data_IF_361774142863
#
_entry.id   IF_361774142863
#
_cell.length_a   1.000
_cell.length_b   1.000
_cell.length_c   1.000
_cell.angle_alpha   90.00
_cell.angle_beta   90.00
_cell.angle_gamma   90.00
#
_symmetry.space_group_name_H-M   'P 1'
#
loop_
_entity.id
_entity.type
_entity.pdbx_description
1 polymer ?
#
# COMPACT_ATOMS: atom_id res chain seq x y z
N UNK A 1 74.69 -15.31 38.03
CA UNK A 1 74.27 -15.48 36.26
C UNK A 1 72.96 -15.40 36.01
N UNK A 2 72.76 -15.32 34.90
CA UNK A 2 73.05 -14.05 33.69
C UNK A 2 71.58 -14.17 33.17
N UNK A 3 71.23 -12.62 33.05
CA UNK A 3 71.44 -12.47 31.55
C UNK A 3 69.81 -12.42 30.64
N UNK A 4 69.36 -11.42 30.17
CA UNK A 4 69.04 -11.28 28.88
C UNK A 4 67.56 -10.03 29.40
N UNK A 5 67.77 -8.65 28.74
CA UNK A 5 68.27 -7.63 26.93
C UNK A 5 66.53 -8.14 26.62
N UNK A 6 65.97 -7.08 25.81
CA UNK A 6 66.56 -6.09 25.21
C UNK A 6 65.49 -5.17 24.65
N UNK A 7 65.38 -3.77 24.90
CA UNK A 7 65.59 -2.69 23.84
C UNK A 7 64.00 -2.61 23.36
N UNK A 8 63.58 -1.46 23.02
CA UNK A 8 64.00 -0.54 22.30
C UNK A 8 63.25 1.33 22.51
N UNK A 9 64.24 1.73 22.25
CA UNK A 9 63.99 3.31 22.55
C UNK A 9 63.28 3.96 21.39
N UNK A 10 62.72 5.10 21.50
CA UNK A 10 62.40 6.45 20.98
C UNK A 10 63.32 6.74 20.18
N UNK A 11 62.53 7.01 18.60
CA UNK A 11 63.38 8.42 18.00
C UNK A 11 62.70 9.16 17.11
N UNK A 12 61.87 10.63 16.98
CA UNK A 12 61.50 11.05 15.56
C UNK A 12 62.49 11.02 14.31
N UNK A 13 61.55 11.30 13.15
CA UNK A 13 61.77 12.46 12.19
C UNK A 13 60.78 12.15 10.72
N UNK A 14 60.69 13.26 10.13
CA UNK A 14 59.82 13.39 8.70
C UNK A 14 60.27 13.24 7.95
N UNK A 15 59.69 12.52 6.82
CA UNK A 15 59.51 12.78 5.56
C UNK A 15 57.94 12.53 4.91
N UNK A 16 57.25 12.84 3.78
CA UNK A 16 58.17 14.13 2.71
C UNK A 16 56.75 14.31 2.08
N UNK A 17 56.37 15.62 1.93
CA UNK A 17 55.27 15.97 1.43
C UNK A 17 55.65 16.01 -0.82
N UNK A 18 54.91 14.91 -1.42
CA UNK A 18 54.83 15.57 -3.03
C UNK A 18 54.16 15.83 -3.57
N UNK A 19 53.83 17.33 -3.97
CA UNK A 19 52.82 17.71 -4.42
C UNK A 19 52.71 17.19 -6.07
N UNK A 20 51.92 16.40 -6.52
CA UNK A 20 51.83 16.58 -7.97
C UNK A 20 50.51 17.01 -8.58
N UNK A 21 50.99 18.04 -9.27
CA UNK A 21 50.02 19.12 -10.14
C UNK A 21 49.85 18.64 -11.58
N UNK A 22 48.66 17.80 -12.20
CA UNK A 22 48.08 18.28 -13.39
C UNK A 22 46.95 18.29 -13.47
N UNK A 23 46.36 18.47 -15.01
CA UNK A 23 45.79 19.99 -15.15
C UNK A 23 43.99 20.29 -14.73
N UNK A 24 43.80 21.40 -15.24
CA UNK A 24 42.61 21.81 -14.78
C UNK A 24 42.06 21.86 -16.47
N UNK A 25 41.01 20.56 -16.61
CA UNK A 25 40.47 20.17 -18.24
C UNK A 25 39.40 20.72 -17.92
N UNK A 26 38.77 21.81 -18.55
CA UNK A 26 37.00 22.37 -18.45
C UNK A 26 36.51 21.95 -19.12
N UNK A 27 35.53 20.65 -18.79
CA UNK A 27 34.18 19.91 -19.41
C UNK A 27 33.47 19.84 -18.51
N UNK A 28 32.38 21.16 -18.99
CA UNK A 28 30.60 20.61 -18.19
C UNK A 28 30.32 19.65 -18.62
N UNK A 29 29.72 18.82 -17.92
CA UNK A 29 28.94 17.47 -18.01
C UNK A 29 27.87 17.67 -16.55
N UNK A 30 26.58 17.48 -16.84
CA UNK A 30 25.71 17.18 -16.17
C UNK A 30 25.69 16.23 -15.14
N UNK A 31 26.18 16.68 -13.81
CA UNK A 31 25.56 15.74 -12.51
C UNK A 31 24.54 14.84 -13.20
N UNK A 32 24.87 13.45 -13.85
CA UNK A 32 23.71 12.60 -13.71
C UNK A 32 23.60 11.72 -12.45
N UNK A 33 22.81 12.16 -11.63
CA UNK A 33 22.82 11.97 -10.18
C UNK A 33 22.30 10.12 -10.14
N UNK A 34 23.19 9.26 -10.86
CA UNK A 34 22.83 7.78 -10.27
C UNK A 34 22.00 7.33 -8.85
N UNK A 35 21.16 6.85 -9.00
CA UNK A 35 20.72 6.50 -7.75
C UNK A 35 21.43 5.57 -7.00
N UNK A 36 21.60 6.13 -5.79
CA UNK A 36 22.64 4.95 -5.01
C UNK A 36 21.99 3.95 -4.89
N UNK A 37 22.30 3.10 -4.54
CA UNK A 37 22.61 1.45 -4.51
C UNK A 37 20.84 1.49 -3.41
N UNK A 38 20.88 1.90 -2.44
CA UNK A 38 19.65 2.41 -1.29
C UNK A 38 19.01 2.99 -1.67
N UNK A 39 18.57 3.99 -2.66
CA UNK A 39 17.89 4.63 -3.78
C UNK A 39 16.72 3.32 -4.53
N UNK A 40 17.69 2.32 -4.89
CA UNK A 40 17.00 1.09 -5.58
C UNK A 40 16.59 -0.15 -4.75
N UNK A 41 17.41 0.54 -3.44
CA UNK A 41 16.85 -0.87 -2.70
C UNK A 41 15.63 -0.34 -1.78
N UNK A 42 15.56 1.09 -1.60
CA UNK A 42 13.91 1.82 -0.59
C UNK A 42 13.26 1.92 -2.10
N UNK A 43 13.39 1.94 -2.80
CA UNK A 43 12.36 1.83 -4.27
C UNK A 43 11.51 1.21 -4.49
N UNK A 44 12.27 -0.25 -3.63
CA UNK A 44 11.20 -1.70 -3.31
C UNK A 44 9.61 -1.25 -2.17
N UNK A 45 9.21 0.11 -2.87
CA UNK A 45 8.59 0.58 -2.25
C UNK A 45 7.32 -0.81 -3.10
N UNK A 46 6.62 -1.12 -1.73
CA UNK A 46 5.85 -2.55 -1.71
C UNK A 46 5.08 -2.38 -2.74
N UNK A 47 4.83 -3.45 -3.51
CA UNK A 47 3.65 -3.01 -4.77
C UNK A 47 2.37 -4.36 -4.37
N UNK A 48 1.72 -3.94 -4.49
CA UNK A 48 0.74 -5.28 -3.96
C UNK A 48 0.83 -6.11 -5.20
N UNK A 49 0.43 -7.58 -4.35
CA UNK A 49 0.87 -8.67 -5.36
C UNK A 49 -0.46 -9.12 -6.10
N UNK A 50 -0.07 -9.66 -7.44
CA UNK A 50 -1.63 -9.60 -7.97
C UNK A 50 -2.21 -10.95 -7.39
N UNK A 51 -3.56 -10.48 -7.23
CA UNK A 51 -4.83 -11.36 -6.57
C UNK A 51 -5.59 -12.46 -8.16
N UNK A 52 -5.74 -13.25 -7.87
CA UNK A 52 -6.36 -13.82 -8.83
C UNK A 52 -7.60 -13.41 -9.22
N UNK A 53 -8.52 -13.70 -9.93
CA UNK A 53 -9.69 -13.14 -9.82
C UNK A 53 -10.37 -14.37 -9.33
N UNK A 54 -11.18 -14.05 -8.80
CA UNK A 54 -12.34 -14.63 -8.06
C UNK A 54 -13.34 -15.42 -8.79
N UNK A 55 -13.88 -16.45 -8.93
CA UNK A 55 -14.69 -16.52 -9.59
C UNK A 55 -16.12 -15.74 -8.93
N UNK A 56 -17.15 -16.01 -10.34
CA UNK A 56 -18.24 -15.37 -9.58
C UNK A 56 -19.07 -16.25 -8.24
N UNK A 57 -19.71 -15.92 -7.38
CA UNK A 57 -20.16 -16.77 -6.45
C UNK A 57 -22.06 -17.71 -6.67
N UNK A 58 -21.15 -18.99 -6.48
CA UNK A 58 -22.57 -19.70 -7.03
C UNK A 58 -23.68 -19.71 -6.30
N UNK A 59 -24.10 -19.36 -4.80
CA UNK A 59 -24.87 -18.54 -4.33
C UNK A 59 -25.82 -17.13 -4.36
N UNK A 60 -26.80 -17.19 -4.93
CA UNK A 60 -27.66 -16.12 -5.35
C UNK A 60 -27.42 -14.89 -4.56
N UNK A 61 -27.38 -15.35 -2.89
CA UNK A 61 -27.40 -14.17 -1.92
C UNK A 61 -26.29 -13.16 -2.20
N UNK A 62 -25.07 -14.34 -2.29
CA UNK A 62 -23.78 -13.93 -2.02
C UNK A 62 -23.58 -13.04 -3.70
N UNK A 63 -23.82 -13.95 -4.87
CA UNK A 63 -23.92 -12.70 -5.98
C UNK A 63 -24.62 -11.68 -5.83
N UNK A 64 -26.02 -11.39 -5.47
CA UNK A 64 -26.60 -10.50 -5.95
C UNK A 64 -25.58 -9.20 -4.64
N UNK A 65 -25.58 -9.62 -3.56
CA UNK A 65 -24.48 -9.17 -2.68
C UNK A 65 -23.69 -8.07 -3.36
N UNK A 66 -22.44 -9.25 -3.60
CA UNK A 66 -21.05 -8.54 -4.76
C UNK A 66 -21.29 -7.65 -5.77
N UNK A 67 -22.41 -8.25 -6.62
CA UNK A 67 -23.13 -7.34 -7.48
C UNK A 67 -23.11 -5.63 -7.06
N UNK A 68 -24.36 -6.31 -5.75
CA UNK A 68 -24.18 -4.46 -4.91
C UNK A 68 -22.93 -3.75 -5.06
N UNK A 69 -22.03 -4.19 -4.35
CA UNK A 69 -20.66 -3.92 -4.09
C UNK A 69 -20.09 -3.03 -5.65
N UNK A 70 -20.00 -4.64 -6.41
CA UNK A 70 -19.35 -4.17 -8.28
C UNK A 70 -20.13 -2.79 -8.40
N UNK A 71 -21.58 -2.40 -8.14
CA UNK A 71 -22.24 -1.07 -8.95
C UNK A 71 -21.93 0.36 -8.02
N UNK A 72 -21.27 -0.03 -6.71
CA UNK A 72 -21.04 1.54 -6.35
C UNK A 72 -19.91 2.05 -7.43
N UNK A 73 -18.77 1.24 -7.52
CA UNK A 73 -17.51 1.72 -8.46
C UNK A 73 -17.84 1.96 -9.87
N UNK A 74 -19.18 1.85 -10.41
CA UNK A 74 -19.32 1.94 -11.57
C UNK A 74 -19.75 3.37 -12.36
N UNK A 75 -19.46 3.60 -13.53
CA UNK A 75 -19.24 5.13 -14.00
C UNK A 75 -18.00 5.81 -13.55
N UNK A 76 -16.93 5.30 -12.81
CA UNK A 76 -16.05 5.76 -12.17
C UNK A 76 -14.35 6.02 -12.81
N UNK A 77 -14.92 5.66 -14.35
CA UNK A 77 -13.79 5.48 -14.82
C UNK A 77 -14.24 5.89 -16.57
N UNK A 78 -13.18 5.82 -17.46
CA UNK A 78 -13.95 5.77 -19.11
C UNK A 78 -13.90 4.98 -19.68
N UNK A 79 -13.28 3.82 -19.72
CA UNK A 79 -13.07 3.24 -20.44
C UNK A 79 -13.35 1.64 -19.90
N UNK A 80 -13.79 0.25 -20.13
CA UNK A 80 -13.08 -0.90 -19.70
C UNK A 80 -11.59 -1.24 -19.23
N UNK A 81 -11.03 -1.56 -17.91
CA UNK A 81 -9.29 -1.79 -17.86
C UNK A 81 -9.49 -2.91 -19.01
N UNK A 82 -10.01 -3.77 -18.92
CA UNK A 82 -9.72 -5.51 -19.78
C UNK A 82 -9.71 -5.17 -21.10
N UNK A 83 -10.12 -3.83 -21.82
CA UNK A 83 -10.12 -3.24 -23.30
C UNK A 83 -8.42 -2.61 -23.01
N UNK A 84 -7.57 -2.01 -22.31
CA UNK A 84 -6.71 -1.63 -22.43
C UNK A 84 -5.99 -2.85 -22.83
N UNK A 85 -4.85 -1.88 -23.22
CA UNK A 85 -3.68 -3.17 -24.07
C UNK A 85 -3.32 -3.94 -22.48
N UNK A 86 -2.41 -5.13 -23.54
CA UNK A 86 -1.93 -6.22 -22.37
C UNK A 86 -0.62 -5.54 -21.28
N UNK A 87 -1.11 -5.69 -20.21
CA UNK A 87 -0.60 -5.33 -18.75
C UNK A 87 -0.37 -3.62 -18.50
N UNK A 88 -1.91 -3.61 -18.37
CA UNK A 88 -2.81 -2.15 -18.21
C UNK A 88 -2.15 -1.85 -16.79
N UNK A 89 -1.75 -0.42 -16.36
CA UNK A 89 -1.48 -0.05 -15.34
C UNK A 89 -2.32 1.71 -15.36
N UNK A 90 -3.22 1.76 -14.73
CA UNK A 90 -3.91 2.85 -14.41
C UNK A 90 -3.55 3.35 -12.95
N UNK A 91 -3.58 4.96 -13.21
CA UNK A 91 -2.94 5.64 -12.19
C UNK A 91 -4.32 6.48 -11.75
N UNK A 92 -5.33 6.38 -11.26
CA UNK A 92 -5.90 7.71 -10.22
C UNK A 92 -5.70 8.45 -8.68
N UNK A 93 -5.81 9.56 -9.17
CA UNK A 93 -5.52 10.29 -8.10
C UNK A 93 -6.92 11.02 -7.47
N UNK A 94 -6.96 10.70 -5.68
CA UNK A 94 -8.00 11.27 -5.15
C UNK A 94 -7.74 12.13 -4.31
N UNK A 95 -8.11 13.31 -4.86
CA UNK A 95 -8.06 14.15 -3.70
C UNK A 95 -8.55 14.29 -2.52
N UNK A 96 -7.61 14.26 -1.62
CA UNK A 96 -8.20 14.10 0.12
C UNK A 96 -8.92 15.08 0.37
N UNK A 97 -9.90 15.76 0.72
CA UNK A 97 -11.32 16.46 1.23
C UNK A 97 -9.93 16.38 2.80
N UNK A 98 -9.49 17.86 3.27
CA UNK A 98 -8.90 17.32 4.67
C UNK A 98 -9.37 17.06 5.89
N UNK A 99 -9.26 15.88 6.17
CA UNK A 99 -9.93 14.82 7.01
C UNK A 99 -8.99 15.33 8.09
N UNK A 100 -9.23 15.72 9.78
CA UNK A 100 -8.80 15.54 10.72
C UNK A 100 -7.46 14.09 10.75
N UNK A 101 -5.94 14.33 11.43
CA UNK A 101 -5.62 13.07 11.93
C UNK A 101 -6.69 11.41 12.46
N UNK A 102 -7.57 12.07 13.20
CA UNK A 102 -8.54 10.66 13.48
C UNK A 102 -9.74 11.67 12.95
N UNK A 103 -10.32 10.92 12.06
CA UNK A 103 -11.50 11.52 11.90
C UNK A 103 -13.22 10.48 12.67
N UNK A 104 -12.38 10.58 13.56
CA UNK A 104 -13.77 9.92 14.97
C UNK A 104 -14.74 10.53 14.63
N UNK A 105 -14.99 11.52 14.90
CA UNK A 105 -16.66 12.89 14.46
C UNK A 105 -16.99 12.01 13.10
N UNK A 106 -16.18 12.07 12.00
CA UNK A 106 -16.84 11.56 10.55
C UNK A 106 -16.84 10.24 10.75
N UNK A 107 -16.50 8.81 11.53
CA UNK A 107 -16.79 8.08 11.46
C UNK A 107 -18.45 7.53 12.07
N UNK A 108 -19.08 6.58 11.81
CA UNK A 108 -20.21 5.89 12.34
C UNK A 108 -19.20 5.00 13.07
N UNK A 109 -18.30 4.15 12.86
CA UNK A 109 -18.13 3.43 14.05
C UNK A 109 -16.10 3.05 14.06
N UNK A 110 -15.23 3.08 15.05
CA UNK A 110 -14.06 2.90 14.98
C UNK A 110 -14.04 1.17 15.48
N UNK A 111 -12.91 1.21 15.29
CA UNK A 111 -12.44 -0.53 15.51
C UNK A 111 -11.05 -0.98 15.30
N UNK A 112 -10.34 -1.69 16.38
CA UNK A 112 -8.86 -2.32 15.81
C UNK A 112 -9.02 -3.51 15.53
N UNK A 113 -8.74 -3.84 14.40
CA UNK A 113 -9.14 -5.50 13.85
C UNK A 113 -7.74 -5.86 12.79
N UNK A 114 -7.86 -7.06 12.50
CA UNK A 114 -6.65 -7.58 12.21
C UNK A 114 -7.17 -7.70 10.48
N UNK A 115 -6.46 -7.21 9.28
CA UNK A 115 -7.00 -7.57 8.14
C UNK A 115 -6.49 -8.83 7.63
N UNK A 116 -7.87 -9.87 7.79
CA UNK A 116 -7.30 -11.73 7.62
C UNK A 116 -7.29 -12.05 6.41
N UNK A 117 -8.02 -11.14 5.40
CA UNK A 117 -8.03 -11.61 3.67
C UNK A 117 -8.47 -10.45 3.05
N UNK A 118 -7.69 -10.36 1.53
CA UNK A 118 -8.28 -9.41 0.57
C UNK A 118 -8.35 -9.77 -0.68
N UNK A 119 -9.77 -9.31 -1.47
CA UNK A 119 -10.13 -9.64 -3.03
C UNK A 119 -10.10 -8.40 -3.63
N UNK A 120 -9.58 -8.42 -4.88
CA UNK A 120 -9.37 -7.38 -5.68
C UNK A 120 -10.81 -7.78 -6.50
N UNK A 121 -11.53 -6.61 -7.30
CA UNK A 121 -12.78 -6.99 -8.08
C UNK A 121 -12.64 -6.21 -8.83
N UNK A 122 -13.19 -6.39 -10.19
CA UNK A 122 -14.37 -5.16 -10.74
C UNK A 122 -15.38 -4.94 -10.60
N UNK A 123 -15.40 -3.02 -11.10
CA UNK A 123 -16.81 -2.49 -11.04
C UNK A 123 -17.78 -3.66 -12.41
N UNK A 124 -18.78 -3.55 -12.21
CA UNK A 124 -19.76 -4.50 -13.11
C UNK A 124 -19.61 -4.11 -14.11
N UNK A 125 -19.53 -2.67 -14.41
CA UNK A 125 -19.01 -2.29 -16.28
C UNK A 125 -17.29 -2.12 -16.23
N UNK A 126 -16.48 -3.14 -15.35
CA UNK A 126 -14.65 -3.06 -15.24
C UNK A 126 -14.02 -1.68 -15.60
N UNK A 127 -14.56 -0.73 -15.14
CA UNK A 127 -13.60 0.58 -15.57
C UNK A 127 -13.06 0.71 -14.36
N UNK A 128 -13.22 0.10 -13.01
CA UNK A 128 -12.35 0.75 -12.06
C UNK A 128 -11.98 -0.56 -11.62
N UNK A 129 -11.14 -0.69 -10.43
CA UNK A 129 -10.87 -2.27 -9.93
C UNK A 129 -10.89 -1.29 -8.53
N UNK A 130 -12.15 -2.57 -7.17
CA UNK A 130 -11.68 -1.91 -5.74
C UNK A 130 -11.38 -3.43 -5.01
N UNK A 131 -11.01 -3.14 -4.05
CA UNK A 131 -10.46 -4.40 -3.20
C UNK A 131 -11.32 -4.90 -1.83
N UNK A 132 -11.94 -5.30 -1.51
CA UNK A 132 -12.65 -5.84 -0.57
C UNK A 132 -11.76 -6.59 0.27
N UNK A 133 -11.76 -6.39 1.71
CA UNK A 133 -10.76 -6.99 2.94
C UNK A 133 -11.64 -7.76 4.08
N UNK A 134 -11.16 -8.39 4.20
CA UNK A 134 -12.10 -9.20 5.38
C UNK A 134 -11.75 -8.82 6.43
N UNK A 135 -11.97 -8.29 8.05
CA UNK A 135 -11.21 -7.54 8.55
C UNK A 135 -11.74 -8.33 10.27
N UNK A 136 -11.29 -9.17 10.84
CA UNK A 136 -11.76 -9.35 12.13
C UNK A 136 -11.42 -8.40 13.38
N UNK A 137 -12.56 -8.31 13.83
CA UNK A 137 -12.61 -7.15 15.22
C UNK A 137 -11.98 -7.95 16.26
N UNK A 138 -10.79 -7.01 16.84
CA UNK A 138 -10.35 -7.03 18.08
C UNK A 138 -10.63 -6.37 19.41
N UNK A 139 -11.26 -5.27 19.04
CA UNK A 139 -11.86 -3.91 19.60
C UNK A 139 -12.58 -2.91 19.22
N UNK A 140 -13.45 -2.59 19.91
CA UNK A 140 -14.94 -1.81 19.38
C UNK A 140 -14.56 -0.63 20.32
N UNK A 141 -14.09 0.53 19.54
CA UNK A 141 -13.77 1.98 20.51
C UNK A 141 -14.86 2.90 20.32
N UNK A 142 -15.46 2.89 18.75
CA UNK A 142 -17.03 3.49 18.61
C UNK A 142 -17.92 2.87 17.87
N UNK A 143 -19.24 3.14 18.37
CA UNK A 143 -20.20 1.68 17.71
C UNK A 143 -20.97 2.99 17.36
N UNK A 144 -22.16 2.18 16.52
CA UNK A 144 -23.30 2.33 15.32
C UNK A 144 -24.18 2.34 16.70
N UNK A 145 -25.05 2.97 17.03
CA UNK A 145 -26.09 3.24 18.25
C UNK A 145 -27.17 1.97 17.19
N UNK A 146 -27.46 1.64 15.63
CA UNK A 146 -28.36 1.55 14.99
C UNK A 146 -28.10 -0.11 14.86
N UNK A 147 -26.88 -0.39 14.88
CA UNK A 147 -26.19 -1.58 14.28
C UNK A 147 -25.15 -2.13 14.50
N UNK A 148 -24.58 -1.98 15.99
CA UNK A 148 -23.84 -2.11 16.37
C UNK A 148 -22.82 -3.38 16.31
N UNK A 149 -21.41 -2.98 16.13
CA UNK A 149 -20.29 -4.32 15.82
C UNK A 149 -20.19 -4.87 17.37
N UNK A 150 -19.84 -6.13 17.47
CA UNK A 150 -18.57 -7.04 18.53
C UNK A 150 -17.57 -7.38 18.22
N UNK A 151 -16.86 -7.61 19.65
CA UNK A 151 -15.94 -8.18 19.40
C UNK A 151 -16.07 -9.87 18.80
N UNK A 152 -15.15 -9.88 17.84
CA UNK A 152 -14.94 -11.54 17.33
C UNK A 152 -15.98 -11.58 15.96
N UNK A 153 -16.85 -10.52 15.62
CA UNK A 153 -17.28 -9.94 14.38
C UNK A 153 -16.05 -10.36 13.46
N UNK A 154 -17.00 -10.75 11.89
CA UNK A 154 -16.14 -10.44 10.90
C UNK A 154 -17.06 -9.39 9.94
N UNK A 155 -15.90 -8.08 9.18
CA UNK A 155 -16.33 -7.46 7.98
C UNK A 155 -15.50 -7.03 6.74
N UNK A 156 -16.72 -6.88 6.14
CA UNK A 156 -15.76 -6.27 4.96
C UNK A 156 -15.51 -4.39 5.01
N UNK A 157 -14.53 -4.52 4.38
CA UNK A 157 -13.94 -3.02 4.15
C UNK A 157 -13.73 -3.21 2.34
N UNK A 158 -14.33 -1.72 1.76
CA UNK A 158 -14.22 -2.06 0.16
C UNK A 158 -12.93 -0.38 0.56
N UNK A 159 -11.99 -0.58 -0.52
CA UNK A 159 -11.19 0.38 -1.02
C UNK A 159 -10.88 0.62 -2.17
N UNK A 160 -11.00 1.70 -2.84
CA UNK A 160 -10.50 1.40 -4.67
C UNK A 160 -8.95 1.06 -4.70
N UNK A 161 -8.26 0.77 -5.87
CA UNK A 161 -7.25 -0.07 -6.42
C UNK A 161 -7.14 -1.07 -6.16
N UNK A 162 -6.08 -2.16 -6.52
CA UNK A 162 -5.48 -3.19 -6.33
C UNK A 162 -5.32 -3.54 -7.63
N UNK A 163 -4.45 -5.14 -7.90
CA UNK A 163 -4.08 -5.66 -8.89
C UNK A 163 -4.65 -6.78 -9.02
N UNK A 164 -5.23 -7.43 -10.48
CA UNK A 164 -5.92 -8.60 -10.47
C UNK A 164 -5.50 -9.08 -11.38
N UNK A 165 -5.16 -10.64 -11.42
CA UNK A 165 -4.93 -11.33 -12.45
C UNK A 165 -6.18 -11.92 -13.02
N UNK A 166 -6.42 -11.73 -14.35
CA UNK A 166 -7.40 -12.52 -15.44
C UNK A 166 -6.90 -13.92 -15.04
N UNK A 167 -7.72 -14.58 -15.51
CA UNK A 167 -7.68 -16.53 -16.42
C UNK A 167 -6.68 -16.51 -17.37
N UNK A 168 -6.61 -15.16 -18.30
CA UNK A 168 -5.59 -15.69 -19.06
C UNK A 168 -4.27 -15.66 -18.81
N UNK A 169 -4.07 -15.06 -17.43
CA UNK A 169 -2.59 -14.87 -16.96
C UNK A 169 -2.13 -13.02 -16.71
N UNK A 170 -2.91 -12.19 -17.33
CA UNK A 170 -2.90 -10.45 -17.67
C UNK A 170 -3.27 -10.24 -16.33
N UNK A 171 -2.21 -9.22 -16.12
CA UNK A 171 -2.25 -8.24 -14.63
C UNK A 171 -2.41 -7.36 -15.24
N UNK A 172 -3.74 -6.65 -14.41
CA UNK A 172 -4.91 -5.54 -14.87
C UNK A 172 -4.08 -4.23 -13.35
N UNK A 173 -3.37 -3.46 -13.46
CA UNK A 173 -3.33 -2.35 -12.08
C UNK A 173 -3.90 -1.54 -11.66
N UNK A 174 -4.59 -1.06 -10.71
CA UNK A 174 -5.05 0.23 -10.19
C UNK A 174 -4.50 0.87 -9.32
N UNK A 175 -3.63 1.63 -9.50
CA UNK A 175 -3.32 2.82 -8.32
C UNK A 175 -3.69 3.59 -7.80
N UNK A 176 -3.84 3.80 -6.71
CA UNK A 176 -4.72 4.85 -6.25
C UNK A 176 -3.22 6.11 -5.42
N UNK A 177 -3.00 6.82 -6.07
CA UNK A 177 -2.68 7.93 -4.89
C UNK A 177 -3.36 8.62 -4.02
N UNK A 178 -2.93 8.89 -3.22
CA UNK A 178 -3.93 10.28 -1.85
C UNK A 178 -4.69 9.04 -0.94
N UNK A 179 -4.68 7.87 -1.11
CA UNK A 179 -5.21 7.24 0.14
C UNK A 179 -3.98 6.63 1.17
N UNK A 180 -3.11 6.64 1.19
CA UNK A 180 -1.77 6.48 1.69
C UNK A 180 -1.64 4.17 1.24
N UNK A 181 -1.08 3.44 1.88
CA UNK A 181 -0.40 2.78 1.68
C UNK A 181 -1.57 1.68 1.80
N UNK A 182 -2.12 0.78 0.83
CA UNK A 182 -3.50 0.11 1.52
C UNK A 182 -3.05 -1.21 2.27
N UNK A 183 -4.04 -1.83 2.93
CA UNK A 183 -3.84 -2.32 4.01
C UNK A 183 -3.31 -3.78 3.73
N UNK A 184 -2.42 -4.70 4.47
CA UNK A 184 -2.16 -5.72 4.11
C UNK A 184 -2.69 -6.74 4.61
N UNK A 185 -2.89 -8.07 4.75
CA UNK A 185 -3.44 -9.01 5.22
C UNK A 185 -2.16 -9.95 6.33
N UNK A 186 -2.69 -10.31 7.32
CA UNK A 186 -1.63 -10.65 8.60
C UNK A 186 -1.00 -8.94 9.43
N UNK A 187 -2.26 -8.15 9.41
CA UNK A 187 -1.63 -6.74 9.94
C UNK A 187 -3.16 -5.95 10.40
N UNK A 188 -2.44 -5.44 11.49
CA UNK A 188 -3.31 -5.09 12.52
C UNK A 188 -3.76 -3.62 12.41
N UNK A 189 -5.17 -3.04 12.25
CA UNK A 189 -5.30 -1.50 11.66
C UNK A 189 -6.47 -0.96 13.10
N UNK A 190 -5.84 0.43 12.84
CA UNK A 190 -7.23 1.11 13.52
C UNK A 190 -7.89 2.04 12.41
N UNK A 191 -9.02 1.43 12.48
CA UNK A 191 -9.97 1.59 11.29
C UNK A 191 -10.83 2.72 11.82
N UNK A 192 -11.30 3.51 10.87
CA UNK A 192 -12.10 4.68 10.87
C UNK A 192 -13.05 4.14 9.83
N UNK A 193 -14.78 3.98 10.26
CA UNK A 193 -15.66 3.11 9.46
C UNK A 193 -16.69 4.23 9.17
N UNK A 194 -16.90 4.22 7.75
CA UNK A 194 -18.19 5.25 7.64
C UNK A 194 -19.33 4.10 6.74
N UNK A 195 -20.73 3.86 7.66
CA UNK A 195 -21.43 2.74 7.05
C UNK A 195 -21.96 3.16 5.70
N UNK A 196 -21.89 2.32 4.86
CA UNK A 196 -22.57 2.72 3.54
C UNK A 196 -24.37 2.32 3.98
N UNK A 197 -25.31 2.10 3.20
CA UNK A 197 -26.72 1.32 3.36
C UNK A 197 -26.41 -0.36 3.14
N UNK A 198 -25.18 -0.61 2.46
CA UNK A 198 -25.08 -2.23 2.51
C UNK A 198 -23.74 -2.51 2.90
N UNK A 199 -22.92 -2.51 3.79
CA UNK A 199 -21.54 -2.51 4.19
C UNK A 199 -20.32 -1.39 4.02
N UNK A 200 -19.87 -0.96 5.05
CA UNK A 200 -18.80 0.14 5.43
C UNK A 200 -17.88 0.55 4.33
N UNK A 201 -18.07 1.95 4.11
CA UNK A 201 -17.36 2.58 3.43
C UNK A 201 -15.86 2.92 4.42
N UNK A 202 -14.83 2.25 4.25
CA UNK A 202 -13.70 2.66 4.80
C UNK A 202 -13.40 4.00 4.64
N UNK A 203 -13.25 4.95 5.61
CA UNK A 203 -12.67 6.75 5.63
C UNK A 203 -11.48 5.93 6.07
N UNK A 204 -10.15 6.19 5.82
CA UNK A 204 -9.16 6.02 6.16
C UNK A 204 -8.76 5.29 7.07
N UNK A 205 -7.51 4.37 6.43
CA UNK A 205 -6.68 3.63 7.72
C UNK A 205 -5.21 4.27 8.19
N UNK A 206 -5.05 3.91 9.48
CA UNK A 206 -3.29 4.15 9.93
C UNK A 206 -2.88 2.47 10.26
N UNK A 207 -1.92 2.47 9.67
CA UNK A 207 -1.13 1.55 10.40
C UNK A 207 0.13 1.84 10.77
N UNK A 208 0.12 1.37 12.51
CA UNK A 208 0.69 1.31 13.70
C UNK A 208 2.24 1.13 13.22
#
# INVERSE_FOLDING_TARGET
MPSRNITAKLLLLAALVIGATVPATLIGEGHQNLPSESQKESSKIWEPEAIRMAPEPTDPAERASRYARSKRYDGSGTRPLTEQAPHYESIISVERFALPPFPISQSDVVVLGEVVDLQPYFSNDKTIIYTEYTVQIEEVLKNDNTKPLNLGDSIIMERIGGVLQLPSGIIVRLKVTGLGAPPRAGRRYLLFLKRNNEGGKLLHTHAL
#
